data_IF_593395376059
#
_entry.id   IF_593395376059
#
_cell.length_a   1.000
_cell.length_b   1.000
_cell.length_c   1.000
_cell.angle_alpha   90.00
_cell.angle_beta   90.00
_cell.angle_gamma   90.00
#
_symmetry.space_group_name_H-M   'P 1'
#
loop_
_entity.id
_entity.type
_entity.pdbx_description
1 polymer ?
#
# COMPACT_ATOMS: atom_id res chain seq x y z
N UNK A 1 -58.49 -1.88 -28.33
CA UNK A 1 -58.61 -2.00 -27.09
C UNK A 1 -57.06 -1.85 -27.01
N UNK A 2 -56.58 -0.72 -25.81
CA UNK A 2 -55.29 -0.62 -25.59
C UNK A 2 -54.76 -1.04 -24.66
N UNK A 3 -53.10 -1.60 -24.75
CA UNK A 3 -52.73 -2.61 -24.13
C UNK A 3 -51.01 -2.39 -23.79
N UNK A 4 -50.77 -1.18 -22.94
CA UNK A 4 -49.46 -0.68 -22.79
C UNK A 4 -48.70 -1.84 -21.90
N UNK A 5 -48.06 -2.50 -22.15
CA UNK A 5 -46.95 -3.41 -21.35
C UNK A 5 -45.65 -1.97 -21.02
N UNK A 6 -46.53 -2.09 -19.39
CA UNK A 6 -45.12 -0.88 -18.76
C UNK A 6 -44.12 -2.49 -18.80
N UNK A 7 -42.75 -2.34 -18.61
CA UNK A 7 -41.76 -3.04 -18.77
C UNK A 7 -40.88 -1.71 -17.35
N UNK A 8 -40.60 -2.43 -16.25
CA UNK A 8 -40.69 -2.10 -15.15
C UNK A 8 -39.12 -1.71 -15.57
N UNK A 9 -38.48 -0.31 -14.73
CA UNK A 9 -37.16 0.46 -14.61
C UNK A 9 -36.20 -0.81 -13.55
N UNK A 10 -35.61 -1.70 -13.83
CA UNK A 10 -34.77 -1.87 -12.80
C UNK A 10 -33.60 -0.93 -13.61
N UNK A 11 -33.53 0.03 -12.05
CA UNK A 11 -32.25 0.62 -11.83
C UNK A 11 -31.83 -0.35 -10.77
N UNK A 12 -30.45 -0.88 -11.50
CA UNK A 12 -29.38 -1.11 -10.83
C UNK A 12 -28.59 -0.08 -10.97
N UNK A 13 -28.44 0.96 -9.48
CA UNK A 13 -27.59 1.78 -8.96
C UNK A 13 -26.61 1.66 -8.89
N UNK A 14 -25.75 1.03 -9.58
CA UNK A 14 -24.04 0.88 -9.16
C UNK A 14 -24.09 1.96 -8.66
N UNK A 15 -23.88 2.49 -7.37
CA UNK A 15 -23.31 3.13 -6.46
C UNK A 15 -22.01 2.79 -6.38
N UNK A 16 -21.29 3.31 -7.73
CA UNK A 16 -19.68 3.80 -7.87
C UNK A 16 -19.91 4.80 -7.01
N UNK A 17 -19.40 4.95 -5.70
CA UNK A 17 -18.52 6.80 -5.34
C UNK A 17 -17.52 6.78 -6.14
N UNK A 18 -17.97 7.43 -7.14
CA UNK A 18 -17.10 8.20 -7.88
C UNK A 18 -16.09 8.84 -6.74
N UNK A 19 -14.61 8.11 -7.08
CA UNK A 19 -13.71 9.06 -6.16
C UNK A 19 -13.57 10.19 -7.41
N UNK A 20 -13.17 11.36 -7.05
CA UNK A 20 -12.98 12.60 -7.42
C UNK A 20 -11.34 12.47 -8.46
N UNK A 21 -11.48 12.27 -9.56
CA UNK A 21 -10.33 12.82 -10.95
C UNK A 21 -9.30 14.51 -10.36
N UNK A 22 -8.52 14.26 -9.84
CA UNK A 22 -8.05 15.56 -9.63
C UNK A 22 -6.72 15.71 -10.52
N UNK A 23 -6.19 14.24 -11.36
CA UNK A 23 -5.32 15.14 -12.19
C UNK A 23 -5.21 13.52 -12.94
N UNK A 24 -5.04 13.65 -14.66
CA UNK A 24 -5.00 12.71 -15.70
C UNK A 24 -3.97 12.92 -16.60
N UNK A 25 -3.26 12.01 -17.08
CA UNK A 25 -2.45 11.91 -18.46
C UNK A 25 -2.16 10.51 -19.17
N UNK A 26 -1.46 10.78 -20.12
CA UNK A 26 -1.21 9.36 -20.69
C UNK A 26 0.48 9.76 -21.28
N UNK A 27 1.02 8.62 -21.45
CA UNK A 27 2.11 8.54 -21.83
C UNK A 27 2.83 7.37 -21.67
N UNK A 28 4.10 7.04 -21.04
CA UNK A 28 5.03 6.25 -21.00
C UNK A 28 5.00 5.40 -19.60
N UNK A 29 5.37 3.82 -19.14
CA UNK A 29 5.54 3.79 -18.12
C UNK A 29 6.80 3.33 -17.95
N UNK A 30 7.51 3.80 -16.84
CA UNK A 30 9.27 3.31 -17.02
C UNK A 30 9.47 2.75 -15.35
N UNK A 31 10.57 2.32 -15.19
CA UNK A 31 10.89 1.26 -13.98
C UNK A 31 12.21 2.01 -13.43
N UNK A 32 12.26 2.88 -11.63
CA UNK A 32 13.88 3.13 -11.20
C UNK A 32 14.23 2.18 -9.71
N UNK A 33 13.26 1.59 -9.44
CA UNK A 33 13.63 1.27 -7.94
C UNK A 33 12.65 -0.65 -8.17
N UNK A 34 13.40 -1.20 -6.80
CA UNK A 34 12.52 -2.02 -6.49
C UNK A 34 12.98 -3.05 -5.55
N UNK A 35 12.28 -3.07 -4.16
CA UNK A 35 12.81 -3.15 -3.09
C UNK A 35 12.95 -4.41 -3.02
N UNK A 36 12.27 -5.13 -3.59
CA UNK A 36 12.21 -7.09 -3.83
C UNK A 36 13.01 -7.78 -4.72
N UNK A 37 13.14 -6.85 -5.99
CA UNK A 37 13.99 -7.50 -6.59
C UNK A 37 14.86 -6.42 -7.01
N UNK A 38 16.26 -6.27 -6.22
CA UNK A 38 17.07 -4.91 -6.42
C UNK A 38 18.04 -5.55 -8.08
N UNK A 39 18.02 -6.72 -8.12
CA UNK A 39 18.91 -6.99 -8.94
C UNK A 39 17.84 -7.31 -10.58
N UNK A 40 17.54 -6.50 -11.36
CA UNK A 40 16.60 -6.71 -12.36
C UNK A 40 16.74 -5.78 -13.53
N UNK A 41 16.38 -6.34 -14.64
CA UNK A 41 16.52 -6.22 -16.12
C UNK A 41 17.62 -5.93 -16.35
N UNK A 42 18.52 -6.55 -15.84
CA UNK A 42 20.48 -6.25 -16.32
C UNK A 42 20.82 -4.89 -15.15
N UNK A 43 20.09 -4.40 -14.94
CA UNK A 43 20.50 -3.01 -13.35
C UNK A 43 20.73 -3.57 -12.34
N UNK A 44 21.20 -2.88 -11.23
CA UNK A 44 21.32 -3.07 -9.68
C UNK A 44 20.59 -1.87 -9.40
N UNK A 45 19.56 -2.08 -8.83
CA UNK A 45 18.35 -0.78 -9.11
C UNK A 45 18.53 -0.68 -7.07
N UNK A 46 19.17 -1.35 -6.00
CA UNK A 46 19.91 -1.23 -4.55
C UNK A 46 20.09 0.48 -4.15
N UNK A 47 21.15 1.06 -4.91
CA UNK A 47 21.64 2.42 -4.79
C UNK A 47 19.95 3.27 -5.35
N UNK A 48 18.98 2.94 -6.03
CA UNK A 48 17.84 3.84 -6.29
C UNK A 48 17.59 3.58 -5.11
N UNK A 49 16.82 2.50 -4.51
CA UNK A 49 16.38 2.15 -3.35
C UNK A 49 16.64 2.85 -1.77
N UNK A 50 18.05 3.57 -1.78
CA UNK A 50 18.33 4.39 -1.33
C UNK A 50 18.06 6.14 -0.80
N UNK A 51 17.86 5.97 -2.35
CA UNK A 51 17.38 7.62 -2.37
C UNK A 51 15.99 8.02 -1.79
N UNK A 52 15.79 9.47 -1.21
CA UNK A 52 14.99 9.84 -0.53
C UNK A 52 13.54 10.32 -1.43
N UNK A 53 12.26 9.63 -1.07
CA UNK A 53 11.48 9.97 -1.65
C UNK A 53 11.14 11.48 -1.70
N UNK A 54 10.74 11.93 -2.88
CA UNK A 54 10.14 14.08 -3.12
C UNK A 54 9.16 14.12 -1.86
N UNK A 55 8.35 13.43 -1.78
CA UNK A 55 7.22 13.39 -1.13
C UNK A 55 7.70 13.33 0.81
N UNK A 56 8.35 13.22 0.77
CA UNK A 56 8.93 12.96 2.31
C UNK A 56 10.01 14.43 2.66
N UNK A 57 9.86 15.36 3.30
CA UNK A 57 10.88 16.49 2.76
C UNK A 57 11.29 16.67 4.05
N UNK A 58 10.75 15.90 5.17
CA UNK A 58 11.14 16.74 6.94
C UNK A 58 11.43 15.77 7.14
N UNK A 59 11.15 13.82 7.64
CA UNK A 59 11.81 13.00 7.70
C UNK A 59 12.72 12.24 6.72
N UNK A 60 12.73 12.61 5.50
CA UNK A 60 13.26 12.02 4.46
C UNK A 60 13.49 10.58 4.38
N UNK A 61 12.21 9.92 4.29
CA UNK A 61 12.07 8.26 4.08
C UNK A 61 12.89 8.08 2.11
N UNK A 62 13.37 7.42 2.79
CA UNK A 62 13.90 6.72 1.22
C UNK A 62 12.95 5.29 0.48
N UNK A 63 13.41 4.96 -0.62
CA UNK A 63 12.47 4.13 -0.94
C UNK A 63 12.09 2.46 0.06
N UNK A 64 13.35 2.31 0.59
CA UNK A 64 13.63 0.67 1.88
C UNK A 64 12.71 0.97 2.92
N UNK A 65 12.61 2.58 3.28
CA UNK A 65 11.58 2.46 4.56
C UNK A 65 10.39 2.77 4.50
N UNK A 66 10.10 3.64 2.87
CA UNK A 66 8.69 3.37 2.28
C UNK A 66 7.89 1.76 2.80
N UNK A 67 8.90 1.19 2.18
CA UNK A 67 8.75 -0.77 2.57
C UNK A 67 7.74 -1.12 0.82
N UNK A 68 7.21 -0.39 0.22
CA UNK A 68 6.68 -0.47 -1.04
C UNK A 68 6.94 -0.45 -2.09
N UNK A 69 6.61 -1.77 -3.55
CA UNK A 69 6.77 -1.48 -4.46
C UNK A 69 5.86 -0.90 -5.39
N UNK A 70 4.64 -0.49 -4.70
CA UNK A 70 3.10 0.13 -5.28
C UNK A 70 3.37 2.07 -5.76
N UNK A 71 4.99 2.59 -4.53
CA UNK A 71 4.91 3.56 -4.95
C UNK A 71 5.64 4.19 -7.04
N UNK A 72 4.66 5.40 -7.16
CA UNK A 72 4.96 5.90 -8.20
C UNK A 72 5.77 7.03 -8.38
N UNK A 73 6.89 7.60 -9.07
CA UNK A 73 7.08 8.88 -9.47
C UNK A 73 6.28 9.21 -10.28
N UNK A 74 5.76 10.59 -10.33
CA UNK A 74 5.28 11.30 -11.55
C UNK A 74 6.06 12.86 -11.60
N UNK A 75 5.67 13.23 -12.81
CA UNK A 75 6.27 14.98 -12.94
C UNK A 75 6.33 15.64 -11.68
N UNK A 76 7.74 15.61 -11.74
CA UNK A 76 8.57 16.65 -10.80
C UNK A 76 7.81 17.88 -10.48
N UNK A 77 7.81 18.60 -11.19
CA UNK A 77 7.58 19.95 -11.34
C UNK A 77 5.91 20.11 -11.29
N UNK A 78 5.03 18.95 -11.19
CA UNK A 78 3.71 19.51 -10.68
C UNK A 78 3.23 18.38 -9.39
N UNK A 79 4.72 17.90 -8.83
CA UNK A 79 4.73 17.84 -7.49
C UNK A 79 4.70 19.02 -6.33
N UNK A 80 6.51 19.80 -6.85
CA UNK A 80 6.93 20.73 -6.32
C UNK A 80 5.87 21.65 -6.24
N UNK A 81 5.13 21.98 -6.80
CA UNK A 81 4.17 22.93 -7.47
C UNK A 81 3.40 22.91 -6.05
N UNK A 82 3.03 21.78 -5.42
CA UNK A 82 1.75 21.00 -4.83
C UNK A 82 1.56 19.79 -4.10
N UNK A 83 2.87 19.93 -2.94
CA UNK A 83 2.61 18.55 -2.67
C UNK A 83 1.62 17.86 -1.59
N UNK A 84 0.96 18.45 -1.25
CA UNK A 84 -0.15 18.50 -0.80
C UNK A 84 -1.56 17.90 -1.51
N UNK A 85 -1.77 18.15 -2.28
CA UNK A 85 -2.44 17.67 -3.91
C UNK A 85 -1.74 16.32 -4.07
N UNK A 86 -0.59 16.07 -4.54
CA UNK A 86 -0.47 14.80 -5.40
C UNK A 86 0.29 13.88 -4.48
N UNK A 87 1.67 14.26 -3.34
CA UNK A 87 1.75 13.27 -2.82
C UNK A 87 0.55 12.02 -1.83
N UNK A 88 0.82 11.00 -1.81
CA UNK A 88 -0.01 9.91 -1.23
C UNK A 88 -1.26 9.86 -2.01
N UNK A 89 -1.46 10.18 -3.09
CA UNK A 89 -2.51 10.03 -3.84
C UNK A 89 -2.83 8.73 -4.50
N UNK A 90 -3.78 8.23 -4.62
CA UNK A 90 -4.13 7.23 -5.43
C UNK A 90 -3.92 7.36 -7.01
N UNK A 91 -3.36 6.63 -7.80
CA UNK A 91 -3.07 6.49 -8.91
C UNK A 91 -3.65 5.24 -9.65
N UNK A 92 -4.87 5.11 -10.39
CA UNK A 92 -5.13 4.15 -11.52
C UNK A 92 -4.37 4.29 -12.85
N UNK A 93 -3.75 3.17 -12.50
CA UNK A 93 -3.17 3.38 -14.26
C UNK A 93 -3.51 1.96 -14.98
N UNK A 94 -3.88 2.63 -16.47
CA UNK A 94 -4.53 1.93 -17.23
C UNK A 94 -3.61 1.22 -18.48
N UNK A 95 -3.64 0.15 -18.41
CA UNK A 95 -2.60 -0.30 -20.23
C UNK A 95 -3.90 -1.04 -21.04
N UNK A 96 -3.77 -0.65 -22.73
CA UNK A 96 -4.23 -0.59 -23.51
C UNK A 96 -5.83 -0.35 -22.84
N UNK A 97 -6.12 0.81 -22.38
CA UNK A 97 -7.41 0.78 -21.82
C UNK A 97 -7.90 0.35 -20.85
N UNK A 98 -7.59 -0.66 -20.18
CA UNK A 98 -7.61 -1.39 -18.89
C UNK A 98 -7.07 -1.14 -17.88
N UNK A 99 -7.69 -0.84 -16.63
CA UNK A 99 -7.20 -0.48 -15.32
C UNK A 99 -6.57 -1.66 -14.49
N UNK A 100 -5.42 -0.95 -14.17
CA UNK A 100 -4.92 -1.98 -13.01
C UNK A 100 -6.01 -1.78 -11.60
N UNK A 101 -5.42 -3.43 -11.43
CA UNK A 101 -6.49 -3.32 -9.46
C UNK A 101 -4.98 -3.44 -8.96
N UNK A 102 -3.42 -2.79 -9.03
CA UNK A 102 -2.54 -2.17 -8.08
C UNK A 102 -3.43 -0.87 -7.42
N UNK A 103 -3.25 -0.54 -5.83
CA UNK A 103 -3.53 0.19 -5.81
C UNK A 103 -2.28 1.31 -5.46
N UNK A 104 -1.31 1.88 -6.69
CA UNK A 104 -0.60 2.60 -6.69
C UNK A 104 -0.61 4.28 -6.03
N UNK A 105 0.19 4.85 -5.31
CA UNK A 105 0.77 6.08 -4.65
C UNK A 105 1.30 6.61 -5.13
N UNK A 106 1.58 8.02 -5.37
CA UNK A 106 2.55 8.52 -5.93
C UNK A 106 3.34 9.22 -4.68
N UNK A 107 4.87 9.17 -4.57
CA UNK A 107 5.66 9.43 -3.66
C UNK A 107 7.13 9.83 -3.78
N UNK A 108 7.19 10.25 -5.28
CA UNK A 108 8.34 10.44 -5.88
C UNK A 108 8.44 11.81 -6.71
N UNK A 109 9.37 12.23 -7.41
CA UNK A 109 9.08 12.74 -8.00
C UNK A 109 10.46 12.16 -9.36
N UNK A 110 9.85 12.17 -10.95
CA UNK A 110 10.28 12.28 -11.72
C UNK A 110 10.53 13.57 -12.98
N UNK A 111 11.92 13.85 -12.94
CA UNK A 111 12.33 14.96 -13.97
C UNK A 111 11.89 14.71 -15.34
N UNK A 112 12.11 14.00 -16.00
CA UNK A 112 11.83 13.55 -17.07
C UNK A 112 10.12 13.25 -17.35
N UNK A 113 9.78 12.83 -16.36
CA UNK A 113 8.21 12.54 -16.75
C UNK A 113 7.18 13.81 -17.05
N UNK A 114 8.02 15.33 -16.77
CA UNK A 114 7.22 16.31 -16.79
C UNK A 114 7.76 16.63 -18.41
N UNK A 115 8.29 16.10 -18.98
CA UNK A 115 8.72 16.75 -20.48
C UNK A 115 8.57 15.54 -21.64
N UNK A 116 8.75 16.67 -22.82
CA UNK A 116 8.03 15.42 -23.74
C UNK A 116 6.63 15.42 -24.39
N UNK A 117 6.59 14.90 -25.64
CA UNK A 117 5.46 14.52 -25.86
C UNK A 117 4.52 12.90 -25.68
N UNK A 118 3.33 13.25 -25.36
CA UNK A 118 2.47 12.34 -24.87
C UNK A 118 2.27 11.28 -25.89
N UNK A 119 2.13 11.97 -27.08
CA UNK A 119 1.51 11.21 -28.14
C UNK A 119 2.80 11.36 -29.91
N UNK A 120 3.53 11.70 -29.12
CA UNK A 120 4.83 11.36 -30.04
C UNK A 120 5.72 10.12 -29.44
N UNK A 121 6.70 9.38 -30.43
CA UNK A 121 7.34 8.50 -30.06
C UNK A 121 8.29 8.30 -28.89
N UNK A 122 8.34 7.00 -28.52
CA UNK A 122 9.45 7.25 -26.95
C UNK A 122 10.75 8.06 -27.16
N UNK A 123 10.62 8.47 -26.46
CA UNK A 123 11.89 9.33 -26.30
C UNK A 123 13.05 8.93 -24.74
N UNK A 124 14.17 8.58 -24.26
CA UNK A 124 13.95 8.46 -22.98
C UNK A 124 15.02 10.03 -22.12
N UNK A 125 15.09 10.52 -22.82
CA UNK A 125 15.55 12.06 -22.51
C UNK A 125 14.27 12.87 -22.03
N UNK A 126 12.58 12.83 -22.32
CA UNK A 126 11.57 13.34 -21.97
C UNK A 126 10.41 12.21 -22.55
N UNK A 127 9.70 11.56 -21.74
CA UNK A 127 8.84 10.72 -21.77
C UNK A 127 7.56 11.22 -20.76
N UNK A 128 6.43 11.80 -20.95
CA UNK A 128 5.29 12.59 -20.23
C UNK A 128 4.96 11.21 -19.34
N UNK A 129 4.85 10.87 -18.31
CA UNK A 129 4.49 9.09 -17.82
C UNK A 129 4.79 8.92 -16.03
N UNK A 130 4.86 8.00 -15.85
CA UNK A 130 5.04 7.26 -14.17
C UNK A 130 6.25 6.73 -14.34
N UNK A 131 7.32 6.48 -13.46
CA UNK A 131 8.20 5.89 -12.67
C UNK A 131 7.71 4.93 -11.92
N UNK A 132 7.95 3.63 -12.03
CA UNK A 132 7.48 2.24 -10.77
C UNK A 132 8.30 1.53 -10.56
N UNK A 133 7.86 0.87 -9.69
CA UNK A 133 8.91 -0.39 -9.06
C UNK A 133 9.35 -1.49 -10.34
N UNK A 134 10.02 -1.95 -10.70
CA UNK A 134 10.36 -3.03 -11.59
C UNK A 134 9.35 -3.94 -11.66
N UNK A 135 8.66 -4.55 -10.17
CA UNK A 135 8.14 -5.80 -10.11
C UNK A 135 6.09 -5.02 -10.66
N UNK A 136 6.25 -3.68 -10.31
CA UNK A 136 4.99 -3.08 -10.60
C UNK A 136 4.70 -3.50 -12.09
N UNK A 137 6.03 -2.63 -12.70
CA UNK A 137 5.74 -2.40 -14.43
C UNK A 137 5.38 -3.84 -14.99
N UNK A 138 6.45 -4.78 -14.54
CA UNK A 138 6.30 -5.74 -14.73
C UNK A 138 4.99 -6.63 -15.16
N UNK A 139 4.47 -6.42 -13.71
CA UNK A 139 2.89 -6.86 -13.40
C UNK A 139 1.78 -6.18 -14.46
N UNK A 140 2.33 -4.97 -14.47
CA UNK A 140 1.40 -4.33 -15.47
C UNK A 140 1.91 -5.02 -17.50
N UNK A 141 2.66 -5.05 -17.85
CA UNK A 141 3.35 -5.39 -18.84
C UNK A 141 4.45 -6.48 -18.70
N UNK A 142 4.98 -7.59 -18.83
CA UNK A 142 5.91 -8.35 -18.70
C UNK A 142 6.85 -7.54 -20.18
N UNK A 143 6.66 -7.22 -21.11
CA UNK A 143 7.63 -6.81 -22.18
C UNK A 143 8.34 -5.43 -21.46
N UNK A 144 8.23 -4.86 -20.15
CA UNK A 144 8.64 -3.68 -20.14
C UNK A 144 9.86 -3.28 -19.83
N UNK A 145 10.71 -4.09 -19.41
CA UNK A 145 12.13 -4.77 -19.30
C UNK A 145 12.70 -4.32 -20.89
N UNK A 146 12.29 -5.48 -21.49
CA UNK A 146 13.33 -5.56 -22.84
C UNK A 146 12.41 -3.99 -23.75
N UNK A 147 11.53 -3.37 -23.80
CA UNK A 147 11.46 -2.21 -24.27
C UNK A 147 11.80 -0.99 -23.98
N UNK A 148 12.48 -1.49 -22.22
CA UNK A 148 12.67 -0.07 -21.80
C UNK A 148 11.35 0.64 -21.07
N UNK A 149 10.26 0.58 -21.38
CA UNK A 149 9.13 1.55 -21.50
C UNK A 149 7.35 0.59 -21.60
N UNK A 150 6.67 1.12 -21.70
CA UNK A 150 5.15 0.61 -22.33
C UNK A 150 3.92 1.94 -22.15
N UNK A 151 3.23 1.62 -22.83
CA UNK A 151 2.31 2.88 -22.90
C UNK A 151 1.45 2.28 -22.01
N UNK A 152 0.81 3.74 -21.25
CA UNK A 152 0.03 4.01 -20.14
C UNK A 152 -0.84 4.76 -20.54
N UNK A 153 -2.63 5.35 -19.64
CA UNK A 153 -2.73 6.37 -19.61
C UNK A 153 -2.96 6.15 -17.49
N UNK A 154 -3.26 7.37 -17.21
CA UNK A 154 -3.71 7.39 -15.71
C UNK A 154 -4.58 8.34 -15.47
N UNK A 155 -5.03 7.49 -13.91
CA UNK A 155 -6.14 9.05 -13.02
C UNK A 155 -5.52 9.05 -11.98
N UNK A 156 -4.65 10.34 -11.38
CA UNK A 156 -4.57 10.37 -10.09
C UNK A 156 -6.02 10.74 -9.03
N UNK A 157 -6.67 10.27 -8.52
CA UNK A 157 -7.33 10.35 -7.72
C UNK A 157 -7.86 10.87 -6.29
N UNK A 158 -8.76 11.82 -5.67
CA UNK A 158 -8.71 12.63 -4.50
C UNK A 158 -8.75 11.32 -3.34
N UNK A 159 -7.68 10.20 -3.55
CA UNK A 159 -8.32 9.09 -2.39
C UNK A 159 -6.68 9.21 -1.67
N UNK A 160 -6.08 8.82 -0.48
CA UNK A 160 -5.16 8.92 0.05
C UNK A 160 -5.05 7.55 0.26
N UNK A 161 -3.66 7.06 0.17
CA UNK A 161 -3.34 5.63 0.24
C UNK A 161 -2.29 5.42 1.21
N UNK A 162 -1.59 6.48 1.05
CA UNK A 162 0.10 6.93 1.44
C UNK A 162 -0.04 8.36 2.49
N UNK A 163 0.21 8.26 3.83
CA UNK A 163 0.43 9.77 4.23
C UNK A 163 1.79 10.31 4.30
N UNK A 164 1.80 11.51 3.49
CA UNK A 164 3.45 11.88 3.69
C UNK A 164 3.47 13.11 4.86
N UNK A 165 4.30 14.01 5.05
CA UNK A 165 4.33 15.09 5.66
C UNK A 165 4.96 16.13 4.75
N UNK A 166 3.44 16.67 4.22
CA UNK A 166 3.99 17.78 3.00
C UNK A 166 3.48 18.85 3.19
N UNK A 167 2.94 19.28 5.08
CA UNK A 167 2.04 20.42 5.33
C UNK A 167 2.88 21.37 6.55
N UNK A 168 3.89 20.33 7.88
CA UNK A 168 4.33 20.69 8.53
C UNK A 168 5.13 19.44 9.45
N UNK A 169 6.31 19.71 9.81
CA UNK A 169 6.65 18.48 10.46
C UNK A 169 5.73 18.31 11.78
N UNK A 170 6.21 16.50 11.54
CA UNK A 170 5.49 15.72 12.66
C UNK A 170 4.39 15.10 12.13
N UNK A 171 3.49 15.22 10.96
CA UNK A 171 2.27 14.67 10.71
C UNK A 171 3.17 13.45 10.35
N UNK A 172 1.73 12.54 10.74
CA UNK A 172 2.11 10.83 10.13
C UNK A 172 2.87 10.70 9.04
N UNK A 173 3.68 9.44 8.74
CA UNK A 173 4.40 9.44 7.43
C UNK A 173 3.91 8.06 7.76
N UNK A 174 3.36 7.51 6.30
CA UNK A 174 3.04 5.95 6.24
C UNK A 174 1.62 5.59 5.83
N UNK A 175 1.41 4.22 5.21
CA UNK A 175 0.03 3.49 4.61
C UNK A 175 -1.38 4.14 5.32
N UNK A 176 -1.96 4.64 4.60
CA UNK A 176 -3.26 5.32 5.33
C UNK A 176 -4.17 3.96 5.93
N UNK A 177 -4.21 3.58 7.08
CA UNK A 177 -5.08 2.28 7.07
C UNK A 177 -6.60 2.57 6.99
N UNK A 178 -7.35 2.04 5.70
CA UNK A 178 -8.40 1.70 5.84
C UNK A 178 -9.51 3.12 5.75
N UNK A 179 -9.79 4.16 4.71
CA UNK A 179 -10.73 5.41 4.25
C UNK A 179 -12.08 5.17 5.00
N UNK A 180 -12.34 6.09 6.09
CA UNK A 180 -13.44 6.27 6.87
C UNK A 180 -12.69 7.61 7.83
N UNK A 181 -13.60 8.37 7.59
CA UNK A 181 -14.37 10.11 8.26
C UNK A 181 -13.38 10.02 9.33
N UNK A 182 -12.74 11.27 9.90
CA UNK A 182 -12.12 11.57 11.46
C UNK A 182 -12.74 11.40 12.58
N UNK A 183 -12.77 9.90 12.86
CA UNK A 183 -13.67 10.21 14.36
C UNK A 183 -12.64 9.70 15.46
N UNK A 184 -12.78 10.21 15.97
CA UNK A 184 -12.06 9.74 17.44
C UNK A 184 -12.42 8.75 18.22
N UNK A 185 -11.17 8.18 18.06
CA UNK A 185 -11.02 6.73 19.22
C UNK A 185 -9.72 6.15 18.90
N UNK A 186 -8.68 6.14 19.96
CA UNK A 186 -8.57 5.93 20.81
C UNK A 186 -8.53 4.39 21.06
N UNK A 187 -6.63 3.94 21.14
CA UNK A 187 -6.40 2.70 21.40
C UNK A 187 -5.96 1.64 20.76
N UNK A 188 -5.05 1.36 20.13
CA UNK A 188 -3.78 0.73 20.28
C UNK A 188 -2.39 0.53 18.99
N UNK A 189 -1.41 0.76 20.01
CA UNK A 189 0.22 1.06 18.68
C UNK A 189 0.25 -0.37 18.67
N UNK A 190 0.33 -0.42 17.03
CA UNK A 190 0.48 -1.84 16.14
C UNK A 190 1.53 -1.80 15.78
N UNK A 191 2.31 -2.55 15.46
CA UNK A 191 4.25 -2.66 15.55
C UNK A 191 3.81 -2.60 13.56
N UNK A 192 2.96 -2.85 13.07
CA UNK A 192 2.55 -3.04 11.50
C UNK A 192 1.30 -2.25 11.32
N UNK A 193 2.08 -0.58 10.45
CA UNK A 193 1.03 0.17 10.52
C UNK A 193 0.19 0.06 8.88
N UNK A 194 -1.11 0.04 8.80
CA UNK A 194 -2.07 -0.37 7.91
C UNK A 194 -2.67 -1.88 8.02
N UNK A 195 -2.02 -2.99 9.23
CA UNK A 195 -2.45 -3.99 9.31
C UNK A 195 -3.04 -4.10 10.66
N UNK A 196 -3.63 -2.97 11.57
CA UNK A 196 -4.09 -2.81 13.11
C UNK A 196 -5.37 -3.46 12.93
N UNK A 197 -5.97 -3.27 14.27
CA UNK A 197 -7.16 -3.20 14.80
C UNK A 197 -8.45 -2.34 13.70
N UNK A 198 -9.26 -3.40 13.01
CA UNK A 198 -9.82 -2.42 11.71
C UNK A 198 -9.33 -2.34 10.43
N UNK A 199 -8.23 -2.95 10.17
CA UNK A 199 -7.53 -3.19 8.90
C UNK A 199 -8.35 -4.16 8.24
N UNK A 200 -8.11 -3.98 6.99
CA UNK A 200 -8.70 -4.64 5.58
C UNK A 200 -7.65 -5.93 5.80
N UNK A 201 -8.29 -7.47 5.70
CA UNK A 201 -7.33 -8.54 5.48
C UNK A 201 -7.51 -9.87 4.58
N UNK A 202 -6.85 -10.55 4.18
CA UNK A 202 -7.51 -11.72 3.85
C UNK A 202 -7.01 -12.91 4.50
N UNK A 203 -6.38 -13.16 5.62
CA UNK A 203 -5.31 -13.75 6.37
C UNK A 203 -4.94 -13.27 7.71
N UNK A 204 -4.82 -14.49 8.40
CA UNK A 204 -3.89 -13.96 9.51
C UNK A 204 -2.65 -13.14 9.51
N UNK A 205 -2.30 -13.20 8.38
CA UNK A 205 -0.39 -13.36 7.98
C UNK A 205 -0.58 -11.09 7.49
N UNK A 206 -2.12 -11.19 7.24
CA UNK A 206 -2.26 -10.15 7.15
C UNK A 206 -2.78 -8.82 8.32
N UNK A 207 -2.52 -9.02 9.10
CA UNK A 207 -2.92 -8.42 10.49
C UNK A 207 -1.68 -8.42 11.55
N UNK A 208 -1.29 -6.93 12.16
CA UNK A 208 -0.45 -6.86 13.19
C UNK A 208 -0.51 -7.13 14.28
N UNK A 209 0.78 -8.00 15.08
CA UNK A 209 0.85 -8.40 16.64
C UNK A 209 0.17 -9.46 17.02
N UNK A 210 -1.06 -9.66 17.75
CA UNK A 210 -1.91 -10.86 17.56
C UNK A 210 -3.34 -10.86 17.23
N UNK A 211 -3.71 -9.72 16.46
CA UNK A 211 -4.40 -10.01 15.72
C UNK A 211 -4.75 -10.43 14.78
N UNK A 212 -6.25 -10.89 14.39
CA UNK A 212 -6.44 -12.27 13.39
C UNK A 212 -7.41 -11.38 12.67
N UNK A 213 -7.50 -12.22 10.98
CA UNK A 213 -8.27 -11.98 10.57
C UNK A 213 -9.74 -12.49 10.28
N UNK A 214 -10.43 -11.15 11.17
CA UNK A 214 -12.24 -12.31 11.40
C UNK A 214 -12.90 -11.32 9.85
N UNK A 215 -13.73 -11.91 9.37
CA UNK A 215 -14.41 -11.58 8.62
C UNK A 215 -13.28 -9.96 7.42
N UNK A 216 -12.43 -10.53 7.20
CA UNK A 216 -12.02 -9.65 5.71
C UNK A 216 -11.33 -8.62 7.17
N UNK A 217 -11.56 -8.35 8.32
CA UNK A 217 -10.63 -6.87 9.02
C UNK A 217 -10.18 -7.51 10.37
N UNK A 218 -8.66 -7.26 10.50
CA UNK A 218 -8.22 -7.39 11.62
C UNK A 218 -8.74 -6.86 13.02
N UNK A 219 -9.04 -7.99 13.72
CA UNK A 219 -9.70 -7.74 14.90
C UNK A 219 -8.53 -8.25 16.09
N UNK A 220 -9.40 -8.37 17.57
CA UNK A 220 -8.79 -8.83 18.54
C UNK A 220 -9.51 -10.24 18.30
N UNK A 221 -8.34 -11.88 18.62
CA UNK A 221 -9.02 -12.41 18.88
C UNK A 221 -10.08 -12.89 20.02
N UNK A 222 -10.93 -13.26 19.42
CA UNK A 222 -12.16 -13.29 20.50
C UNK A 222 -12.17 -14.16 21.45
N UNK A 223 -11.03 -15.13 21.65
CA UNK A 223 -10.29 -15.93 22.62
C UNK A 223 -9.23 -14.69 24.09
N UNK A 224 -10.11 -14.17 24.53
CA UNK A 224 -9.34 -13.86 26.07
C UNK A 224 -8.95 -12.08 26.03
N UNK A 225 -9.98 -11.63 26.51
CA UNK A 225 -9.83 -10.53 27.68
C UNK A 225 -8.55 -10.40 28.75
N UNK A 226 -7.95 -8.89 28.45
CA UNK A 226 -6.68 -8.50 29.13
C UNK A 226 -6.32 -9.31 30.60
N UNK A 227 -5.08 -9.71 30.50
CA UNK A 227 -4.56 -9.55 31.84
C UNK A 227 -3.22 -9.28 31.60
N UNK A 228 -2.82 -8.55 32.66
CA UNK A 228 -0.95 -7.84 32.85
C UNK A 228 -0.36 -8.93 32.51
N UNK A 229 1.23 -8.32 31.82
CA UNK A 229 2.05 -9.32 31.92
C UNK A 229 2.76 -10.16 32.60
N UNK A 230 2.28 -11.99 31.96
CA UNK A 230 2.98 -12.83 32.69
C UNK A 230 4.59 -12.82 32.97
N UNK A 231 4.69 -13.15 33.80
CA UNK A 231 6.35 -13.44 34.34
C UNK A 231 7.23 -13.77 33.43
N UNK A 232 8.45 -13.23 33.77
CA UNK A 232 9.53 -13.31 33.02
C UNK A 232 10.09 -14.85 32.98
N UNK A 233 9.32 -15.76 31.76
CA UNK A 233 9.68 -16.93 31.76
C UNK A 233 11.29 -17.16 31.28
N UNK A 234 11.94 -17.94 30.80
CA UNK A 234 13.02 -18.07 30.59
C UNK A 234 13.22 -18.89 28.90
N UNK A 235 12.03 -18.89 28.44
CA UNK A 235 11.98 -19.18 26.94
C UNK A 235 10.38 -18.60 26.61
N UNK A 236 10.72 -17.56 25.72
CA UNK A 236 9.66 -16.62 25.00
C UNK A 236 9.10 -17.31 24.34
N UNK A 237 7.52 -17.14 24.41
CA UNK A 237 6.76 -18.08 23.65
C UNK A 237 5.75 -19.46 24.54
N UNK A 238 6.77 -19.90 25.48
CA UNK A 238 6.34 -20.86 26.27
C UNK A 238 6.40 -20.99 27.85
N UNK A 239 5.54 -19.16 28.05
CA UNK A 239 4.62 -18.69 29.26
C UNK A 239 3.79 -19.27 29.56
N UNK A 240 4.16 -19.11 30.86
CA UNK A 240 2.13 -19.45 31.47
C UNK A 240 0.64 -18.88 30.19
N UNK A 241 -0.02 -19.64 29.51
CA UNK A 241 -1.34 -19.53 29.06
C UNK A 241 -0.63 -19.58 27.36
N UNK A 242 0.64 -20.08 27.49
CA UNK A 242 1.21 -20.51 25.56
C UNK A 242 0.32 -20.96 25.56
N UNK A 243 0.16 -22.25 24.16
CA UNK A 243 -0.22 -23.07 23.48
C UNK A 243 0.76 -24.39 23.60
N UNK A 244 0.46 -25.47 23.94
CA UNK A 244 1.51 -26.47 24.17
C UNK A 244 0.71 -27.92 23.51
N UNK A 245 2.24 -28.70 23.40
CA UNK A 245 1.43 -30.55 22.97
C UNK A 245 1.99 -31.50 24.33
N UNK A 246 2.71 -31.05 25.16
CA UNK A 246 3.57 -31.79 25.96
C UNK A 246 4.43 -30.98 26.80
N UNK A 247 4.46 -31.93 27.91
CA UNK A 247 4.92 -30.82 29.07
C UNK A 247 6.41 -30.01 28.41
N UNK A 248 6.85 -30.33 27.79
CA UNK A 248 8.43 -30.20 27.46
C UNK A 248 8.44 -28.44 26.27
N UNK A 249 6.91 -28.05 26.02
CA UNK A 249 6.78 -27.28 25.37
C UNK A 249 6.36 -25.98 26.12
N UNK A 250 6.68 -26.04 27.45
CA UNK A 250 7.07 -24.95 28.58
C UNK A 250 7.75 -24.61 29.35
N UNK A 251 7.51 -23.48 29.71
CA UNK A 251 9.03 -22.92 30.15
C UNK A 251 8.85 -23.18 31.95
N UNK A 252 10.06 -22.90 32.44
CA UNK A 252 10.79 -23.57 33.88
C UNK A 252 9.88 -24.65 34.26
N UNK A 253 9.17 -24.00 35.51
CA UNK A 253 8.53 -25.74 36.09
C UNK A 253 7.27 -25.78 35.44
N UNK A 254 6.63 -25.23 34.33
CA UNK A 254 5.42 -25.28 33.47
C UNK A 254 5.13 -27.04 32.85
N UNK A 255 3.61 -27.10 32.93
CA UNK A 255 3.11 -28.07 32.45
C UNK A 255 2.31 -27.97 31.57
N UNK A 256 2.19 -28.79 30.75
CA UNK A 256 0.86 -28.58 29.15
C UNK A 256 -0.26 -29.51 29.87
N UNK A 257 -1.38 -28.55 30.45
CA UNK A 257 -2.67 -28.98 31.12
C UNK A 257 -3.66 -28.39 29.82
N UNK A 258 -4.30 -28.90 29.39
CA UNK A 258 -5.44 -29.15 27.65
C UNK A 258 -5.10 -28.11 26.75
N UNK A 259 -3.61 -28.33 26.36
CA UNK A 259 -3.04 -27.37 25.71
C UNK A 259 -2.35 -26.05 25.67
N UNK A 260 -2.30 -26.23 27.15
CA UNK A 260 -1.97 -24.33 27.63
C UNK A 260 -0.94 -24.77 28.89
N UNK A 261 -0.01 -23.96 28.87
CA UNK A 261 1.53 -23.85 29.93
C UNK A 261 0.47 -23.33 31.09
N UNK A 262 0.70 -24.23 32.60
CA UNK A 262 0.10 -23.91 33.48
C UNK A 262 1.10 -24.24 34.60
N UNK A 263 1.35 -23.60 35.99
CA UNK A 263 1.59 -24.22 36.95
C UNK A 263 1.12 -25.61 37.24
#
# INVERSE_FOLDING_TARGET
>A
MKGQITASLGFFAKLALSQSVIYSGSGYGTYYYDIQHPQSCGQDLSVANTGNVECSQFIALNLNQINSNNLVAMNHSLIASNLAQYCGRQVVVSVNGQPSSTPFFIGDGCERCGTGSSTGPWNPNGAPGLDFSFSALSALNSNACNNGHIDISWQVLDTTLYNFDTNAPGQPEGPVSGGGNPGNGGGSTCTWAGHCQGASCSSDNDCSDSLVCNSGVCSADSGSSGSTPPATCSWEGHCQGASCSSDDDCSDSLVCNSGKCSP
#
